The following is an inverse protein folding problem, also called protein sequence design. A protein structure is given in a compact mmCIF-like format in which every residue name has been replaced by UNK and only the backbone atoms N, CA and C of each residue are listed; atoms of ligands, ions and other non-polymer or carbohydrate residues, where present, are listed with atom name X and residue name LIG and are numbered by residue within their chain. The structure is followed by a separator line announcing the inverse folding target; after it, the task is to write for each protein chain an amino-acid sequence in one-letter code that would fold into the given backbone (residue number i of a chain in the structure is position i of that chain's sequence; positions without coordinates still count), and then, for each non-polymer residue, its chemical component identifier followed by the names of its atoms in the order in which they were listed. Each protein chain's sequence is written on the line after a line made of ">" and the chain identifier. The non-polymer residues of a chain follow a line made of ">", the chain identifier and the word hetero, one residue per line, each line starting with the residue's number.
data_IF_062782659541
#
_entry.id   IF_062782659541
#
_cell.length_a   1.000
_cell.length_b   1.000
_cell.length_c   1.000
_cell.angle_alpha   90.00
_cell.angle_beta   90.00
_cell.angle_gamma   90.00
#
_symmetry.space_group_name_H-M   'P 1'
#
loop_
_entity.id
_entity.type
_entity.pdbx_description
1 polymer ?
2 non-polymer ?
3 water ?
#
# COMPACT_ATOMS: atom_id res chain seq x y z
N UNK A 1 -23.57 17.12 2.11
CA UNK A 1 -23.20 16.10 1.10
C UNK A 1 -21.81 15.46 1.42
N UNK A 2 -21.72 14.15 1.29
CA UNK A 2 -20.51 13.35 1.58
C UNK A 2 -19.46 13.30 0.44
N UNK A 3 -18.18 13.23 0.80
CA UNK A 3 -17.11 13.07 -0.18
C UNK A 3 -16.96 11.59 -0.54
N UNK A 4 -16.71 11.37 -1.81
CA UNK A 4 -16.42 10.05 -2.36
C UNK A 4 -15.11 10.07 -3.11
N UNK A 5 -14.40 8.94 -3.06
CA UNK A 5 -13.05 8.83 -3.66
C UNK A 5 -13.00 7.60 -4.54
N UNK A 6 -12.28 7.69 -5.63
CA UNK A 6 -11.93 6.54 -6.40
C UNK A 6 -10.68 5.92 -5.82
N UNK A 7 -10.76 4.64 -5.50
CA UNK A 7 -9.62 3.90 -4.91
C UNK A 7 -9.00 3.01 -5.97
N UNK A 8 -7.71 3.14 -6.19
CA UNK A 8 -6.98 2.30 -7.16
C UNK A 8 -5.85 1.59 -6.48
N UNK A 9 -5.90 0.26 -6.49
CA UNK A 9 -4.78 -0.56 -6.03
C UNK A 9 -4.03 -1.06 -7.22
N UNK A 10 -2.78 -0.67 -7.34
CA UNK A 10 -1.91 -1.14 -8.43
C UNK A 10 -1.25 -2.40 -7.86
N UNK A 11 -1.64 -3.56 -8.38
CA UNK A 11 -1.20 -4.81 -7.78
C UNK A 11 0.18 -5.23 -8.36
N UNK A 12 0.21 -5.53 -9.65
CA UNK A 12 1.38 -6.14 -10.30
C UNK A 12 1.27 -5.98 -11.78
N UNK A 13 2.38 -6.25 -12.48
CA UNK A 13 2.38 -6.38 -13.90
C UNK A 13 3.23 -7.60 -14.27
N UNK A 14 2.97 -8.15 -15.46
CA UNK A 14 3.63 -9.32 -15.93
C UNK A 14 4.08 -9.23 -17.35
N UNK A 15 5.17 -9.92 -17.63
CA UNK A 15 5.73 -10.04 -18.99
C UNK A 15 6.05 -8.66 -19.60
N UNK A 16 6.61 -7.78 -18.79
CA UNK A 16 7.21 -6.57 -19.31
C UNK A 16 8.28 -7.00 -20.34
N UNK A 17 8.31 -6.37 -21.53
CA UNK A 17 9.32 -6.77 -22.52
C UNK A 17 10.76 -6.57 -22.04
N UNK A 18 11.61 -7.51 -22.40
CA UNK A 18 13.04 -7.44 -22.08
C UNK A 18 13.69 -6.28 -22.82
N UNK A 19 14.75 -5.75 -22.23
CA UNK A 19 15.55 -4.69 -22.85
C UNK A 19 16.82 -5.33 -23.35
N UNK A 20 17.43 -4.72 -24.34
CA UNK A 20 18.62 -5.28 -24.98
C UNK A 20 19.74 -5.49 -23.94
N UNK A 21 19.93 -4.50 -23.09
CA UNK A 21 20.96 -4.54 -22.07
C UNK A 21 20.24 -4.33 -20.76
N UNK A 22 20.69 -5.03 -19.73
CA UNK A 22 20.11 -4.90 -18.41
C UNK A 22 18.62 -5.28 -18.39
N UNK A 23 17.89 -4.59 -17.53
CA UNK A 23 16.48 -4.85 -17.33
C UNK A 23 15.73 -3.56 -17.09
N UNK A 24 14.47 -3.55 -17.50
CA UNK A 24 13.60 -2.42 -17.25
C UNK A 24 13.25 -2.23 -15.76
N UNK A 25 12.90 -1.01 -15.44
CA UNK A 25 12.66 -0.52 -14.07
C UNK A 25 11.23 0.08 -14.04
N UNK A 26 10.23 -0.79 -13.92
CA UNK A 26 8.85 -0.28 -14.14
C UNK A 26 8.30 0.66 -13.09
N UNK A 27 7.51 1.61 -13.59
CA UNK A 27 6.83 2.62 -12.80
C UNK A 27 5.54 2.99 -13.49
N UNK A 28 4.47 3.06 -12.70
CA UNK A 28 3.12 3.16 -13.26
C UNK A 28 2.58 4.54 -12.91
N UNK A 29 2.00 5.19 -13.91
CA UNK A 29 1.29 6.47 -13.76
C UNK A 29 -0.20 6.13 -13.85
N UNK A 30 -0.98 6.60 -12.86
CA UNK A 30 -2.44 6.41 -12.86
C UNK A 30 -3.07 7.77 -12.99
N UNK A 31 -3.91 7.93 -14.02
CA UNK A 31 -4.45 9.23 -14.35
C UNK A 31 -5.96 9.16 -14.34
N UNK A 32 -6.58 9.97 -13.47
CA UNK A 32 -8.00 10.12 -13.43
C UNK A 32 -8.39 11.56 -13.59
N UNK A 33 -9.14 11.86 -14.66
CA UNK A 33 -9.48 13.25 -15.02
C UNK A 33 -8.30 14.22 -14.96
N UNK A 34 -7.21 13.86 -15.61
CA UNK A 34 -5.98 14.66 -15.67
C UNK A 34 -5.21 14.86 -14.31
N UNK A 35 -5.61 14.19 -13.23
CA UNK A 35 -4.85 14.12 -12.00
C UNK A 35 -4.01 12.86 -12.10
N UNK A 36 -2.69 13.01 -12.02
CA UNK A 36 -1.77 11.90 -12.15
C UNK A 36 -1.11 11.53 -10.82
N UNK A 37 -1.14 10.26 -10.45
CA UNK A 37 -0.36 9.78 -9.30
C UNK A 37 0.48 8.60 -9.71
N UNK A 38 1.71 8.57 -9.24
CA UNK A 38 2.60 7.48 -9.62
C UNK A 38 2.85 6.48 -8.49
N UNK A 39 3.18 5.26 -8.88
CA UNK A 39 3.76 4.26 -7.96
C UNK A 39 5.23 4.53 -7.79
N UNK A 40 5.81 3.77 -6.87
CA UNK A 40 7.24 3.68 -6.78
C UNK A 40 7.72 2.97 -8.03
N UNK A 41 9.01 3.15 -8.34
CA UNK A 41 9.62 2.26 -9.35
C UNK A 41 10.02 0.92 -8.74
N UNK A 42 10.08 -0.12 -9.55
CA UNK A 42 10.66 -1.41 -9.13
C UNK A 42 11.89 -1.66 -9.99
N UNK A 43 13.05 -1.86 -9.40
CA UNK A 43 14.29 -2.02 -10.19
C UNK A 43 14.43 -3.39 -10.85
N UNK A 44 14.85 -3.37 -12.11
CA UNK A 44 15.31 -4.54 -12.87
C UNK A 44 14.39 -5.73 -12.76
N UNK A 45 13.20 -5.55 -13.27
CA UNK A 45 12.13 -6.50 -13.02
C UNK A 45 11.16 -6.62 -14.19
N UNK A 46 10.96 -7.86 -14.67
CA UNK A 46 10.03 -8.13 -15.75
C UNK A 46 8.62 -8.40 -15.26
N UNK A 47 8.48 -8.72 -13.98
CA UNK A 47 7.20 -9.06 -13.41
C UNK A 47 7.00 -8.33 -12.08
N UNK A 48 6.93 -7.00 -12.14
CA UNK A 48 6.97 -6.24 -10.89
C UNK A 48 5.71 -6.35 -10.04
N UNK A 49 5.86 -6.23 -8.74
CA UNK A 49 4.75 -6.18 -7.82
C UNK A 49 4.84 -4.89 -7.01
N UNK A 50 3.73 -4.18 -6.86
CA UNK A 50 3.65 -2.94 -6.08
C UNK A 50 2.75 -3.11 -4.84
N UNK A 51 1.50 -3.57 -5.01
CA UNK A 51 0.51 -3.53 -3.93
C UNK A 51 0.42 -2.10 -3.28
N UNK A 52 0.35 -1.11 -4.16
CA UNK A 52 0.27 0.29 -3.74
C UNK A 52 -1.15 0.85 -3.95
N UNK A 53 -1.62 1.66 -3.04
CA UNK A 53 -2.99 2.13 -3.06
C UNK A 53 -2.97 3.66 -3.25
N UNK A 54 -3.79 4.10 -4.19
CA UNK A 54 -3.93 5.51 -4.58
C UNK A 54 -5.40 5.91 -4.45
N UNK A 55 -5.70 7.10 -3.97
CA UNK A 55 -7.13 7.51 -3.91
C UNK A 55 -7.31 8.90 -4.51
N UNK A 56 -8.28 9.03 -5.40
CA UNK A 56 -8.61 10.29 -6.07
C UNK A 56 -9.95 10.89 -5.57
N UNK A 57 -9.93 12.17 -5.20
CA UNK A 57 -11.12 12.90 -4.82
C UNK A 57 -12.02 13.03 -6.07
N UNK A 58 -13.24 12.52 -6.00
CA UNK A 58 -14.19 12.69 -7.10
C UNK A 58 -14.78 14.12 -7.19
N UNK A 59 -14.60 14.89 -6.14
CA UNK A 59 -14.98 16.29 -6.09
C UNK A 59 -16.44 16.51 -6.38
N UNK A 60 -17.30 15.62 -5.89
CA UNK A 60 -18.74 15.70 -6.09
C UNK A 60 -19.27 15.29 -7.47
N UNK A 61 -18.43 14.77 -8.34
CA UNK A 61 -18.89 14.39 -9.65
C UNK A 61 -18.97 12.86 -9.70
N UNK A 62 -20.17 12.33 -9.96
CA UNK A 62 -20.31 10.88 -9.90
C UNK A 62 -19.67 10.22 -11.10
N UNK A 63 -19.33 8.95 -10.96
CA UNK A 63 -18.90 8.16 -12.08
C UNK A 63 -20.14 8.00 -12.97
N UNK A 64 -19.93 7.87 -14.27
CA UNK A 64 -21.04 7.67 -15.22
C UNK A 64 -20.58 6.69 -16.30
N UNK A 65 -21.45 6.51 -17.30
CA UNK A 65 -21.17 5.60 -18.40
C UNK A 65 -19.82 5.79 -19.12
N UNK A 66 -19.30 7.01 -19.10
CA UNK A 66 -18.06 7.35 -19.82
C UNK A 66 -16.83 7.39 -18.94
N UNK A 67 -16.95 7.16 -17.65
CA UNK A 67 -15.78 7.35 -16.75
C UNK A 67 -14.73 6.31 -17.08
N UNK A 68 -13.48 6.73 -17.02
CA UNK A 68 -12.35 5.89 -17.34
C UNK A 68 -11.11 6.28 -16.57
N UNK A 69 -10.17 5.34 -16.53
CA UNK A 69 -8.90 5.49 -15.82
C UNK A 69 -7.79 5.28 -16.83
N UNK A 70 -6.75 6.11 -16.80
CA UNK A 70 -5.61 5.96 -17.71
C UNK A 70 -4.46 5.31 -16.93
N UNK A 71 -3.74 4.40 -17.60
CA UNK A 71 -2.57 3.75 -17.03
C UNK A 71 -1.42 3.90 -18.00
N UNK A 72 -0.28 4.31 -17.52
CA UNK A 72 0.92 4.36 -18.33
C UNK A 72 2.01 3.66 -17.53
N UNK A 73 2.65 2.66 -18.12
CA UNK A 73 3.78 1.94 -17.47
C UNK A 73 5.00 2.33 -18.25
N UNK A 74 6.00 2.83 -17.53
CA UNK A 74 7.25 3.28 -18.13
C UNK A 74 8.41 2.59 -17.41
N UNK A 75 9.58 2.67 -18.08
CA UNK A 75 10.86 2.12 -17.62
C UNK A 75 11.63 3.34 -17.14
N UNK A 76 11.85 3.39 -15.82
CA UNK A 76 12.48 4.53 -15.25
C UNK A 76 13.88 4.76 -15.82
N UNK A 77 14.14 6.00 -16.21
CA UNK A 77 15.47 6.49 -16.60
C UNK A 77 15.88 7.54 -15.59
N UNK A 78 17.04 7.34 -14.98
CA UNK A 78 17.59 8.32 -14.07
C UNK A 78 17.84 9.65 -14.81
N UNK A 79 18.39 9.59 -16.03
CA UNK A 79 18.59 10.78 -16.88
C UNK A 79 17.39 11.13 -17.78
N UNK A 80 16.66 12.19 -17.44
CA UNK A 80 15.55 12.70 -18.27
C UNK A 80 14.29 11.85 -18.28
N UNK A 81 13.58 11.89 -19.41
CA UNK A 81 12.25 11.30 -19.55
C UNK A 81 12.25 9.75 -19.53
N UNK A 82 11.34 9.15 -18.78
CA UNK A 82 11.28 7.71 -18.69
C UNK A 82 10.76 7.12 -19.99
N UNK A 83 11.06 5.84 -20.23
CA UNK A 83 10.73 5.21 -21.47
C UNK A 83 9.41 4.46 -21.43
N UNK A 84 8.57 4.73 -22.43
CA UNK A 84 7.29 4.08 -22.52
C UNK A 84 7.37 2.57 -22.62
N UNK A 85 6.62 1.86 -21.79
CA UNK A 85 6.42 0.43 -22.00
C UNK A 85 5.05 0.21 -22.63
N UNK A 86 4.01 0.76 -22.01
CA UNK A 86 2.71 0.66 -22.59
C UNK A 86 1.65 1.39 -21.82
N UNK A 87 0.51 1.59 -22.46
CA UNK A 87 -0.63 2.25 -21.89
C UNK A 87 -1.87 1.35 -21.85
N UNK A 88 -2.81 1.71 -20.99
CA UNK A 88 -4.17 1.18 -21.07
C UNK A 88 -5.17 2.22 -20.62
N UNK A 89 -6.37 2.17 -21.19
CA UNK A 89 -7.49 2.93 -20.67
C UNK A 89 -8.52 1.92 -20.16
N UNK A 90 -9.02 2.15 -18.95
CA UNK A 90 -9.87 1.17 -18.29
C UNK A 90 -11.26 1.79 -18.07
N UNK A 91 -12.30 1.17 -18.61
CA UNK A 91 -13.68 1.60 -18.43
C UNK A 91 -14.15 1.37 -16.97
N UNK A 92 -14.69 2.43 -16.37
CA UNK A 92 -15.13 2.40 -14.94
C UNK A 92 -16.63 2.31 -14.80
N UNK A 93 -17.33 2.08 -15.90
CA UNK A 93 -18.78 2.05 -15.88
C UNK A 93 -19.34 0.97 -14.94
N UNK A 94 -18.61 -0.12 -14.65
CA UNK A 94 -19.09 -1.15 -13.74
C UNK A 94 -19.15 -0.66 -12.28
N UNK A 95 -18.49 0.47 -11.99
CA UNK A 95 -18.56 1.08 -10.65
C UNK A 95 -19.64 2.12 -10.46
N UNK A 96 -20.43 2.40 -11.47
CA UNK A 96 -21.47 3.42 -11.36
C UNK A 96 -22.61 3.05 -10.42
N UNK A 97 -23.24 4.09 -9.89
CA UNK A 97 -24.30 3.95 -8.93
C UNK A 97 -23.78 4.41 -7.59
N UNK A 98 -24.62 4.27 -6.58
CA UNK A 98 -24.39 4.83 -5.25
C UNK A 98 -23.91 3.76 -4.24
N UNK A 99 -23.52 2.59 -4.72
CA UNK A 99 -23.12 1.47 -3.88
C UNK A 99 -21.59 1.37 -3.90
N UNK A 100 -20.96 1.54 -2.74
CA UNK A 100 -19.53 1.30 -2.57
C UNK A 100 -19.27 -0.16 -2.91
N UNK A 101 -18.30 -0.37 -3.79
CA UNK A 101 -17.92 -1.70 -4.24
C UNK A 101 -16.49 -1.61 -4.76
N UNK A 102 -15.76 -2.73 -4.72
CA UNK A 102 -14.49 -2.83 -5.44
C UNK A 102 -14.55 -4.02 -6.37
N UNK A 103 -13.86 -3.90 -7.50
CA UNK A 103 -13.79 -4.94 -8.48
C UNK A 103 -12.34 -5.20 -8.90
N UNK A 104 -12.03 -6.45 -9.22
CA UNK A 104 -10.74 -6.75 -9.81
C UNK A 104 -10.75 -6.38 -11.31
N UNK A 105 -9.63 -5.85 -11.78
CA UNK A 105 -9.37 -5.62 -13.19
C UNK A 105 -8.04 -6.29 -13.58
N UNK A 106 -8.13 -7.55 -13.98
CA UNK A 106 -6.94 -8.37 -14.21
C UNK A 106 -6.60 -8.49 -15.69
N UNK A 107 -5.33 -8.73 -15.93
CA UNK A 107 -4.82 -8.98 -17.27
C UNK A 107 -5.18 -7.88 -18.27
N UNK A 108 -4.99 -6.65 -17.84
CA UNK A 108 -5.20 -5.50 -18.72
C UNK A 108 -4.01 -5.39 -19.64
N UNK A 109 -4.27 -5.50 -20.94
CA UNK A 109 -3.17 -5.41 -21.93
C UNK A 109 -2.59 -4.01 -21.97
N UNK A 110 -1.24 -3.94 -21.97
CA UNK A 110 -0.53 -2.69 -22.17
C UNK A 110 -0.14 -2.55 -23.64
N UNK A 111 -0.47 -1.38 -24.24
CA UNK A 111 -0.33 -1.14 -25.62
C UNK A 111 0.84 -0.17 -25.84
N UNK A 112 1.62 -0.42 -26.86
CA UNK A 112 2.78 0.44 -27.17
C UNK A 112 2.30 1.70 -27.90
N UNK A 113 3.19 2.58 -28.26
CA UNK A 113 2.78 3.83 -28.90
C UNK A 113 2.08 3.63 -30.23
N UNK A 114 2.36 2.53 -30.94
CA UNK A 114 1.60 2.20 -32.15
C UNK A 114 0.25 1.57 -31.85
N UNK A 115 -0.13 1.45 -30.59
CA UNK A 115 -1.38 0.79 -30.22
C UNK A 115 -1.36 -0.75 -30.24
N UNK A 116 -0.17 -1.35 -30.34
CA UNK A 116 -0.02 -2.80 -30.41
C UNK A 116 0.11 -3.43 -29.06
N UNK A 117 -0.46 -4.62 -28.90
CA UNK A 117 -0.29 -5.37 -27.65
C UNK A 117 1.16 -5.77 -27.47
N UNK A 118 1.77 -5.40 -26.35
CA UNK A 118 3.16 -5.73 -26.09
C UNK A 118 3.36 -7.12 -25.52
N UNK A 119 2.26 -7.80 -25.17
CA UNK A 119 2.33 -9.03 -24.41
C UNK A 119 2.40 -8.78 -22.90
N UNK A 120 2.59 -7.55 -22.47
CA UNK A 120 2.60 -7.26 -21.03
C UNK A 120 1.23 -6.93 -20.55
N UNK A 121 0.99 -7.21 -19.27
CA UNK A 121 -0.31 -6.89 -18.63
C UNK A 121 -0.11 -6.23 -17.29
N UNK A 122 -1.16 -5.54 -16.83
CA UNK A 122 -1.21 -5.06 -15.48
C UNK A 122 -2.51 -5.51 -14.77
N UNK A 123 -2.40 -5.77 -13.45
CA UNK A 123 -3.55 -6.11 -12.60
C UNK A 123 -3.82 -5.00 -11.61
N UNK A 124 -5.09 -4.57 -11.56
CA UNK A 124 -5.59 -3.56 -10.63
C UNK A 124 -6.78 -4.06 -9.85
N UNK A 125 -7.03 -3.37 -8.73
CA UNK A 125 -8.30 -3.38 -8.05
C UNK A 125 -8.78 -1.94 -8.03
N UNK A 126 -10.01 -1.68 -8.45
CA UNK A 126 -10.56 -0.35 -8.50
C UNK A 126 -11.86 -0.38 -7.75
N UNK A 127 -12.05 0.62 -6.90
CA UNK A 127 -13.28 0.78 -6.17
C UNK A 127 -13.78 2.22 -6.03
N UNK A 128 -15.07 2.30 -5.72
CA UNK A 128 -15.85 3.53 -5.55
C UNK A 128 -15.95 3.59 -4.04
N UNK A 129 -15.08 4.40 -3.41
CA UNK A 129 -14.48 4.20 -2.08
C UNK A 129 -14.48 2.81 -1.51
N UNK B 1 -19.80 -6.62 19.62
CA UNK B 1 -19.14 -5.24 19.59
C UNK B 1 -18.48 -4.97 18.21
N UNK B 2 -18.89 -3.93 17.49
CA UNK B 2 -18.56 -3.80 16.04
C UNK B 2 -17.24 -3.02 15.78
N UNK B 3 -16.43 -3.46 14.81
CA UNK B 3 -15.04 -2.91 14.72
C UNK B 3 -15.08 -1.73 13.79
N UNK B 4 -14.41 -0.65 14.15
CA UNK B 4 -14.21 0.52 13.25
C UNK B 4 -12.74 0.88 13.33
N UNK B 5 -12.15 1.25 12.18
CA UNK B 5 -10.72 1.53 12.11
C UNK B 5 -10.47 2.83 11.42
N UNK B 6 -9.47 3.57 11.89
CA UNK B 6 -8.98 4.70 11.19
C UNK B 6 -7.98 4.21 10.15
N UNK B 7 -8.22 4.60 8.91
CA UNK B 7 -7.40 4.19 7.77
C UNK B 7 -6.56 5.40 7.35
N UNK B 8 -5.24 5.23 7.31
CA UNK B 8 -4.34 6.31 6.86
C UNK B 8 -3.54 5.81 5.68
N UNK B 9 -3.71 6.48 4.54
CA UNK B 9 -2.89 6.28 3.40
C UNK B 9 -1.83 7.35 3.34
N UNK B 10 -0.56 6.91 3.40
CA UNK B 10 0.56 7.81 3.29
C UNK B 10 0.90 7.88 1.81
N UNK B 11 0.60 8.98 1.16
CA UNK B 11 0.78 9.01 -0.30
C UNK B 11 2.21 9.38 -0.72
N UNK B 12 2.65 10.60 -0.37
CA UNK B 12 3.91 11.15 -0.86
C UNK B 12 4.27 12.39 -0.04
N UNK B 13 5.50 12.82 -0.22
CA UNK B 13 5.97 14.08 0.31
C UNK B 13 6.80 14.79 -0.75
N UNK B 14 6.88 16.11 -0.61
CA UNK B 14 7.55 16.96 -1.58
C UNK B 14 8.46 17.96 -0.91
N UNK B 15 9.54 18.28 -1.62
CA UNK B 15 10.49 19.29 -1.18
C UNK B 15 11.10 19.00 0.18
N UNK B 16 11.43 17.72 0.42
CA UNK B 16 12.27 17.37 1.57
C UNK B 16 13.57 18.15 1.46
N UNK B 17 14.05 18.80 2.56
CA UNK B 17 15.31 19.54 2.47
C UNK B 17 16.49 18.69 2.06
N UNK B 18 17.34 19.26 1.21
CA UNK B 18 18.56 18.62 0.77
C UNK B 18 19.49 18.43 1.95
N UNK B 19 20.33 17.40 1.85
CA UNK B 19 21.38 17.15 2.80
C UNK B 19 22.66 17.65 2.18
N UNK B 20 23.61 18.01 3.03
CA UNK B 20 24.86 18.52 2.60
C UNK B 20 25.55 17.59 1.58
N UNK B 21 25.56 16.30 1.90
CA UNK B 21 26.18 15.29 1.04
C UNK B 21 25.11 14.28 0.78
N UNK B 22 25.09 13.72 -0.41
CA UNK B 22 24.12 12.71 -0.79
C UNK B 22 22.68 13.16 -0.66
N UNK B 23 21.80 12.24 -0.22
CA UNK B 23 20.38 12.53 -0.16
C UNK B 23 19.72 11.87 1.03
N UNK B 24 18.68 12.52 1.54
CA UNK B 24 17.91 11.96 2.64
C UNK B 24 17.08 10.75 2.22
N UNK B 25 16.75 9.96 3.23
CA UNK B 25 16.13 8.65 3.10
C UNK B 25 14.83 8.69 3.95
N UNK B 26 13.78 9.28 3.41
CA UNK B 26 12.62 9.56 4.27
C UNK B 26 11.82 8.36 4.73
N UNK B 27 11.32 8.50 5.95
CA UNK B 27 10.48 7.47 6.60
C UNK B 27 9.50 8.18 7.52
N UNK B 28 8.24 7.75 7.44
CA UNK B 28 7.14 8.51 8.09
C UNK B 28 6.64 7.66 9.28
N UNK B 29 6.49 8.32 10.43
CA UNK B 29 5.85 7.77 11.61
C UNK B 29 4.43 8.37 11.67
N UNK B 30 3.41 7.52 11.83
CA UNK B 30 2.05 7.93 12.06
C UNK B 30 1.64 7.56 13.46
N UNK B 31 1.19 8.55 14.24
CA UNK B 31 0.82 8.35 15.63
C UNK B 31 -0.62 8.68 15.82
N UNK B 32 -1.39 7.69 16.28
CA UNK B 32 -2.75 7.91 16.64
C UNK B 32 -2.98 7.41 18.05
N UNK B 33 -3.36 8.33 18.96
CA UNK B 33 -3.42 8.09 20.37
C UNK B 33 -2.05 7.50 20.78
N UNK B 34 -2.05 6.44 21.55
CA UNK B 34 -0.77 5.91 22.05
C UNK B 34 -0.22 4.81 21.11
N UNK B 35 -0.35 4.95 19.79
CA UNK B 35 0.04 3.88 18.87
C UNK B 35 0.83 4.48 17.72
N UNK B 36 1.99 3.95 17.44
CA UNK B 36 2.88 4.46 16.40
C UNK B 36 3.07 3.42 15.33
N UNK B 37 2.91 3.78 14.06
CA UNK B 37 3.21 2.86 12.95
C UNK B 37 4.03 3.57 11.94
N UNK B 38 5.00 2.88 11.35
CA UNK B 38 5.91 3.50 10.40
C UNK B 38 5.70 2.96 8.98
N UNK B 39 6.07 3.78 8.00
CA UNK B 39 6.12 3.35 6.60
C UNK B 39 7.47 2.67 6.37
N UNK B 40 7.65 2.15 5.14
CA UNK B 40 8.92 1.79 4.65
C UNK B 40 9.76 3.08 4.53
N UNK B 41 11.07 2.93 4.54
CA UNK B 41 11.93 4.06 4.11
C UNK B 41 11.99 4.16 2.59
N UNK B 42 12.21 5.36 2.06
CA UNK B 42 12.51 5.53 0.63
C UNK B 42 13.93 6.05 0.55
N UNK B 43 14.81 5.34 -0.18
CA UNK B 43 16.21 5.76 -0.28
C UNK B 43 16.41 6.96 -1.23
N UNK B 44 17.26 7.88 -0.77
CA UNK B 44 17.81 8.97 -1.56
C UNK B 44 16.79 9.68 -2.43
N UNK B 45 15.86 10.34 -1.75
CA UNK B 45 14.76 10.93 -2.44
C UNK B 45 14.24 12.21 -1.78
N UNK B 46 14.12 13.29 -2.56
CA UNK B 46 13.59 14.57 -2.09
C UNK B 46 12.06 14.65 -2.19
N UNK B 47 11.49 13.78 -3.03
CA UNK B 47 10.07 13.79 -3.28
C UNK B 47 9.53 12.36 -3.18
N UNK B 48 9.63 11.75 -2.02
CA UNK B 48 9.33 10.33 -1.89
C UNK B 48 7.87 9.98 -2.07
N UNK B 49 7.64 8.78 -2.56
CA UNK B 49 6.30 8.25 -2.72
C UNK B 49 6.23 6.93 -1.96
N UNK B 50 5.17 6.73 -1.19
CA UNK B 50 4.94 5.48 -0.44
C UNK B 50 3.70 4.72 -0.96
N UNK B 51 2.56 5.40 -1.02
CA UNK B 51 1.27 4.73 -1.31
C UNK B 51 1.03 3.51 -0.41
N UNK B 52 1.26 3.72 0.86
CA UNK B 52 1.09 2.68 1.89
C UNK B 52 -0.15 2.92 2.73
N UNK B 53 -0.75 1.87 3.25
CA UNK B 53 -1.97 1.98 4.02
C UNK B 53 -1.66 1.43 5.43
N UNK B 54 -2.11 2.19 6.43
CA UNK B 54 -2.03 1.88 7.86
C UNK B 54 -3.40 1.91 8.46
N UNK B 55 -3.73 0.97 9.34
CA UNK B 55 -5.04 0.99 9.97
C UNK B 55 -4.92 0.88 11.49
N UNK B 56 -5.60 1.78 12.20
CA UNK B 56 -5.63 1.80 13.65
C UNK B 56 -7.04 1.43 14.17
N UNK B 57 -7.15 0.38 14.99
CA UNK B 57 -8.43 -0.03 15.53
C UNK B 57 -8.84 1.07 16.56
N UNK B 58 -9.99 1.67 16.38
CA UNK B 58 -10.53 2.67 17.29
C UNK B 58 -11.04 2.06 18.59
N UNK B 59 -11.29 0.73 18.59
CA UNK B 59 -11.58 0.00 19.83
C UNK B 59 -12.79 0.58 20.58
N UNK B 60 -13.81 0.95 19.80
CA UNK B 60 -15.07 1.45 20.32
C UNK B 60 -15.08 2.90 20.74
N UNK B 61 -14.01 3.66 20.54
CA UNK B 61 -14.06 5.04 20.90
C UNK B 61 -14.16 5.85 19.61
N UNK B 62 -15.26 6.59 19.41
CA UNK B 62 -15.40 7.29 18.14
C UNK B 62 -14.47 8.51 18.07
N UNK B 63 -14.23 8.95 16.85
CA UNK B 63 -13.53 10.21 16.62
C UNK B 63 -14.47 11.31 17.12
N UNK B 64 -13.90 12.42 17.54
CA UNK B 64 -14.67 13.60 17.96
C UNK B 64 -14.02 14.87 17.44
N UNK B 65 -14.57 16.01 17.81
CA UNK B 65 -14.04 17.32 17.38
C UNK B 65 -12.55 17.55 17.65
N UNK B 66 -12.00 16.89 18.67
CA UNK B 66 -10.60 17.08 19.05
C UNK B 66 -9.66 16.00 18.54
N UNK B 67 -10.15 15.01 17.81
CA UNK B 67 -9.26 13.92 17.34
C UNK B 67 -8.23 14.47 16.39
N UNK B 68 -7.04 13.89 16.47
CA UNK B 68 -5.91 14.31 15.66
C UNK B 68 -4.95 13.18 15.41
N UNK B 69 -4.11 13.40 14.39
CA UNK B 69 -3.12 12.44 13.93
C UNK B 69 -1.77 13.12 13.98
N UNK B 70 -0.76 12.41 14.45
CA UNK B 70 0.61 12.95 14.54
C UNK B 70 1.42 12.36 13.36
N UNK B 71 2.25 13.19 12.72
CA UNK B 71 3.10 12.80 11.63
C UNK B 71 4.54 13.22 11.96
N UNK B 72 5.47 12.30 11.77
CA UNK B 72 6.89 12.61 11.95
C UNK B 72 7.58 12.08 10.71
N UNK B 73 8.35 12.90 10.02
CA UNK B 73 9.18 12.43 8.88
C UNK B 73 10.60 12.52 9.37
N UNK B 74 11.33 11.43 9.21
CA UNK B 74 12.74 11.35 9.56
C UNK B 74 13.55 10.84 8.37
N UNK B 75 14.84 11.05 8.46
CA UNK B 75 15.85 10.64 7.47
C UNK B 75 16.52 9.44 8.09
N UNK B 76 16.31 8.27 7.47
CA UNK B 76 16.82 7.04 7.98
C UNK B 76 18.33 7.06 8.14
N UNK B 77 18.78 6.65 9.33
CA UNK B 77 20.19 6.38 9.65
C UNK B 77 20.31 4.88 9.92
N UNK B 78 21.22 4.24 9.20
CA UNK B 78 21.54 2.85 9.44
C UNK B 78 22.01 2.61 10.89
N UNK B 79 22.89 3.48 11.40
CA UNK B 79 23.38 3.40 12.79
C UNK B 79 22.50 4.23 13.77
N UNK B 80 21.72 3.55 14.61
CA UNK B 80 20.98 4.22 15.70
C UNK B 80 19.76 5.05 15.28
N UNK B 81 19.48 6.11 16.04
CA UNK B 81 18.24 6.90 15.90
C UNK B 81 18.20 7.73 14.58
N UNK B 82 17.08 7.70 13.88
CA UNK B 82 16.97 8.42 12.62
C UNK B 82 16.91 9.92 12.86
N UNK B 83 17.22 10.70 11.84
CA UNK B 83 17.27 12.14 11.98
C UNK B 83 15.98 12.83 11.64
N UNK B 84 15.51 13.70 12.55
CA UNK B 84 14.29 14.44 12.35
C UNK B 84 14.32 15.32 11.09
N UNK B 85 13.29 15.22 10.27
CA UNK B 85 13.09 16.16 9.17
C UNK B 85 12.02 17.17 9.61
N UNK B 86 10.86 16.65 10.00
CA UNK B 86 9.82 17.51 10.41
C UNK B 86 8.59 16.80 10.89
N UNK B 87 7.72 17.56 11.56
CA UNK B 87 6.54 17.02 12.18
C UNK B 87 5.28 17.75 11.70
N UNK B 88 4.12 17.14 11.92
CA UNK B 88 2.83 17.80 11.74
C UNK B 88 1.77 17.14 12.63
N UNK B 89 0.76 17.93 12.99
CA UNK B 89 -0.43 17.42 13.60
C UNK B 89 -1.58 17.71 12.63
N UNK B 90 -2.43 16.70 12.41
CA UNK B 90 -3.49 16.81 11.44
C UNK B 90 -4.82 16.70 12.19
N UNK B 91 -5.69 17.71 12.11
CA UNK B 91 -7.01 17.67 12.74
C UNK B 91 -7.92 16.70 11.97
N UNK B 92 -8.58 15.80 12.72
CA UNK B 92 -9.45 14.77 12.14
C UNK B 92 -10.93 15.06 12.33
N UNK B 93 -11.24 16.28 12.78
CA UNK B 93 -12.62 16.63 13.05
C UNK B 93 -13.54 16.51 11.86
N UNK B 94 -13.04 16.64 10.65
CA UNK B 94 -13.88 16.53 9.43
C UNK B 94 -14.33 15.07 9.18
N UNK B 95 -13.75 14.10 9.89
CA UNK B 95 -14.21 12.72 9.83
C UNK B 95 -15.22 12.30 10.88
N UNK B 96 -15.64 13.22 11.74
CA UNK B 96 -16.69 12.94 12.73
C UNK B 96 -18.05 12.60 12.15
N UNK B 97 -18.80 11.82 12.90
CA UNK B 97 -20.12 11.34 12.48
C UNK B 97 -20.00 9.86 12.19
N UNK B 98 -21.10 9.24 11.81
CA UNK B 98 -21.22 7.77 11.79
C UNK B 98 -21.09 7.16 10.37
N UNK B 99 -20.68 7.98 9.40
CA UNK B 99 -20.69 7.59 8.00
C UNK B 99 -19.25 7.34 7.58
N UNK B 100 -19.00 6.10 7.12
CA UNK B 100 -17.73 5.72 6.52
C UNK B 100 -17.47 6.66 5.31
N UNK B 101 -16.31 7.28 5.32
CA UNK B 101 -15.91 8.22 4.32
C UNK B 101 -14.41 8.41 4.41
N UNK B 102 -13.80 8.83 3.33
CA UNK B 102 -12.41 9.24 3.29
C UNK B 102 -12.28 10.63 2.76
N UNK B 103 -11.25 11.33 3.21
CA UNK B 103 -10.93 12.63 2.69
C UNK B 103 -9.46 12.76 2.35
N UNK B 104 -9.14 13.60 1.32
CA UNK B 104 -7.76 13.95 1.09
C UNK B 104 -7.29 14.98 2.07
N UNK B 105 -6.03 14.84 2.51
CA UNK B 105 -5.36 15.88 3.31
C UNK B 105 -4.02 16.19 2.60
N UNK B 106 -4.10 17.21 1.74
CA UNK B 106 -2.95 17.58 0.91
C UNK B 106 -2.15 18.72 1.49
N UNK B 107 -0.88 18.76 1.11
CA UNK B 107 -0.01 19.90 1.40
C UNK B 107 0.07 20.22 2.89
N UNK B 108 0.25 19.17 3.68
CA UNK B 108 0.44 19.33 5.12
C UNK B 108 1.88 19.76 5.36
N UNK B 109 2.04 20.96 5.92
CA UNK B 109 3.39 21.50 6.19
C UNK B 109 4.09 20.71 7.29
N UNK B 110 5.35 20.38 7.05
CA UNK B 110 6.22 19.74 8.05
C UNK B 110 7.08 20.80 8.77
N UNK B 111 7.11 20.78 10.08
CA UNK B 111 7.81 21.74 10.91
C UNK B 111 9.10 21.11 11.49
N UNK B 112 10.18 21.86 11.50
CA UNK B 112 11.49 21.33 11.88
C UNK B 112 11.62 21.33 13.40
N UNK B 113 12.75 20.88 13.93
CA UNK B 113 12.85 20.79 15.39
C UNK B 113 12.73 22.14 16.10
N UNK B 114 13.10 23.24 15.42
CA UNK B 114 12.88 24.56 15.99
C UNK B 114 11.44 25.04 15.82
N UNK B 115 10.57 24.23 15.30
CA UNK B 115 9.17 24.65 15.04
C UNK B 115 8.93 25.49 13.78
N UNK B 116 9.92 25.57 12.89
CA UNK B 116 9.85 26.42 11.70
C UNK B 116 9.39 25.64 10.47
N UNK B 117 8.82 26.29 9.48
CA UNK B 117 8.43 25.60 8.25
C UNK B 117 9.68 25.07 7.52
N UNK B 118 9.73 23.78 7.20
CA UNK B 118 10.87 23.24 6.46
C UNK B 118 10.82 23.49 4.95
N UNK B 119 9.68 23.96 4.46
CA UNK B 119 9.36 24.00 3.06
C UNK B 119 8.86 22.66 2.52
N UNK B 120 8.90 21.59 3.31
CA UNK B 120 8.41 20.29 2.84
C UNK B 120 6.94 20.13 3.21
N UNK B 121 6.29 19.29 2.42
CA UNK B 121 4.88 18.89 2.70
C UNK B 121 4.70 17.41 2.54
N UNK B 122 3.61 16.91 3.13
CA UNK B 122 3.19 15.54 2.96
C UNK B 122 1.69 15.51 2.57
N UNK B 123 1.34 14.54 1.74
CA UNK B 123 -0.04 14.27 1.30
C UNK B 123 -0.50 12.92 1.87
N UNK B 124 -1.68 12.97 2.52
CA UNK B 124 -2.35 11.81 3.05
C UNK B 124 -3.77 11.67 2.52
N UNK B 125 -4.31 10.47 2.66
CA UNK B 125 -5.75 10.23 2.61
C UNK B 125 -6.12 9.54 3.89
N UNK B 126 -7.12 10.04 4.58
CA UNK B 126 -7.51 9.55 5.91
C UNK B 126 -8.97 9.26 5.85
N UNK B 127 -9.33 8.09 6.35
CA UNK B 127 -10.69 7.65 6.38
C UNK B 127 -11.12 6.88 7.61
N UNK B 128 -12.42 6.82 7.77
CA UNK B 128 -13.13 6.25 8.94
C UNK B 128 -13.67 4.98 8.30
N UNK B 129 -12.97 3.86 8.49
CA UNK B 129 -12.96 2.74 7.54
C UNK B 129 -14.38 2.15 7.29
N UNK C 1 -26.30 -8.24 -8.64
CA UNK C 1 -25.64 -8.91 -7.47
C UNK C 1 -24.14 -8.49 -7.38
N UNK C 2 -23.72 -8.13 -6.17
CA UNK C 2 -22.44 -7.37 -5.96
C UNK C 2 -21.20 -8.28 -5.79
N UNK C 3 -20.04 -7.82 -6.26
CA UNK C 3 -18.78 -8.55 -6.05
C UNK C 3 -18.23 -8.15 -4.68
N UNK C 4 -17.67 -9.17 -4.02
CA UNK C 4 -16.99 -9.00 -2.76
C UNK C 4 -15.58 -9.59 -2.85
N UNK C 5 -14.67 -8.93 -2.12
CA UNK C 5 -13.25 -9.29 -2.15
C UNK C 5 -12.76 -9.44 -0.73
N UNK C 6 -11.86 -10.39 -0.53
CA UNK C 6 -11.16 -10.49 0.70
C UNK C 6 -9.98 -9.51 0.66
N UNK C 7 -9.89 -8.65 1.66
CA UNK C 7 -8.88 -7.61 1.70
C UNK C 7 -7.86 -7.96 2.76
N UNK C 8 -6.59 -8.00 2.38
CA UNK C 8 -5.53 -8.34 3.34
C UNK C 8 -4.49 -7.24 3.34
N UNK C 9 -4.29 -6.60 4.51
CA UNK C 9 -3.20 -5.70 4.72
C UNK C 9 -2.09 -6.41 5.44
N UNK C 10 -0.94 -6.47 4.79
CA UNK C 10 0.26 -7.06 5.40
C UNK C 10 0.95 -5.88 6.09
N UNK C 11 0.89 -5.84 7.40
CA UNK C 11 1.40 -4.70 8.10
C UNK C 11 2.94 -4.80 8.35
N UNK C 12 3.34 -5.79 9.16
CA UNK C 12 4.73 -5.90 9.60
C UNK C 12 5.01 -7.30 10.12
N UNK C 13 6.29 -7.58 10.31
CA UNK C 13 6.73 -8.77 11.01
C UNK C 13 7.87 -8.38 11.95
N UNK C 14 8.00 -9.18 13.00
CA UNK C 14 8.98 -8.90 14.04
C UNK C 14 9.79 -10.12 14.38
N UNK C 15 11.02 -9.85 14.77
CA UNK C 15 11.96 -10.88 15.26
C UNK C 15 12.19 -11.97 14.23
N UNK C 16 12.35 -11.56 12.98
CA UNK C 16 12.88 -12.48 11.96
C UNK C 16 14.28 -12.93 12.44
N UNK C 17 14.58 -14.24 12.42
CA UNK C 17 15.90 -14.67 12.94
C UNK C 17 17.08 -14.09 12.17
N UNK C 18 18.12 -13.70 12.89
CA UNK C 18 19.35 -13.21 12.30
C UNK C 18 20.03 -14.28 11.47
N UNK C 19 20.74 -13.86 10.44
CA UNK C 19 21.44 -14.77 9.54
C UNK C 19 22.90 -14.66 9.87
N UNK C 20 23.61 -15.75 9.62
CA UNK C 20 25.05 -15.81 9.85
C UNK C 20 25.81 -14.67 9.16
N UNK C 21 25.43 -14.37 7.92
CA UNK C 21 26.10 -13.32 7.15
C UNK C 21 25.01 -12.37 6.73
N UNK C 22 25.30 -11.07 6.82
CA UNK C 22 24.35 -10.04 6.41
C UNK C 22 23.02 -10.10 7.16
N UNK C 23 21.94 -9.86 6.42
CA UNK C 23 20.59 -9.85 6.96
C UNK C 23 19.62 -10.42 5.96
N UNK C 24 18.56 -11.03 6.48
CA UNK C 24 17.48 -11.53 5.65
C UNK C 24 16.65 -10.39 4.99
N UNK C 25 16.01 -10.77 3.91
CA UNK C 25 15.30 -9.86 2.99
C UNK C 25 13.85 -10.36 2.89
N UNK C 26 13.03 -10.04 3.88
CA UNK C 26 11.73 -10.72 3.95
C UNK C 26 10.73 -10.37 2.86
N UNK C 27 9.97 -11.38 2.52
CA UNK C 27 8.92 -11.33 1.49
C UNK C 27 7.81 -12.31 1.86
N UNK C 28 6.58 -11.82 1.79
CA UNK C 28 5.43 -12.59 2.35
C UNK C 28 4.60 -13.07 1.13
N UNK C 29 4.25 -14.34 1.14
CA UNK C 29 3.27 -14.90 0.20
C UNK C 29 1.95 -15.06 0.99
N UNK C 30 0.86 -14.54 0.42
CA UNK C 30 -0.49 -14.67 0.99
C UNK C 30 -1.31 -15.53 0.06
N UNK C 31 -1.86 -16.61 0.61
CA UNK C 31 -2.50 -17.62 -0.23
C UNK C 31 -3.92 -17.83 0.24
N UNK C 32 -4.87 -17.54 -0.62
CA UNK C 32 -6.26 -17.78 -0.39
C UNK C 32 -6.82 -18.70 -1.45
N UNK C 33 -7.31 -19.85 -1.03
CA UNK C 33 -7.85 -20.89 -1.96
C UNK C 33 -6.91 -21.16 -3.15
N UNK C 34 -5.64 -21.42 -2.80
CA UNK C 34 -4.59 -21.69 -3.78
C UNK C 34 -4.17 -20.51 -4.71
N UNK C 35 -4.69 -19.31 -4.52
CA UNK C 35 -4.29 -18.13 -5.27
C UNK C 35 -3.26 -17.43 -4.41
N UNK C 36 -2.06 -17.25 -4.95
CA UNK C 36 -0.96 -16.66 -4.20
C UNK C 36 -0.62 -15.26 -4.67
N UNK C 37 -0.53 -14.31 -3.73
CA UNK C 37 -0.08 -12.97 -4.03
C UNK C 37 1.05 -12.62 -3.08
N UNK C 38 2.09 -11.99 -3.62
CA UNK C 38 3.23 -11.67 -2.79
C UNK C 38 3.28 -10.16 -2.49
N UNK C 39 3.89 -9.84 -1.34
CA UNK C 39 4.33 -8.47 -1.09
C UNK C 39 5.63 -8.21 -1.82
N UNK C 40 6.07 -6.97 -1.75
CA UNK C 40 7.41 -6.62 -2.13
C UNK C 40 8.34 -7.25 -1.11
N UNK C 41 9.59 -7.44 -1.51
CA UNK C 41 10.62 -7.74 -0.53
C UNK C 41 11.07 -6.48 0.21
N UNK C 42 11.55 -6.63 1.42
CA UNK C 42 12.19 -5.55 2.18
C UNK C 42 13.61 -6.00 2.43
N UNK C 43 14.58 -5.20 1.98
CA UNK C 43 15.98 -5.56 2.12
C UNK C 43 16.52 -5.39 3.55
N UNK C 44 17.31 -6.40 3.95
CA UNK C 44 18.11 -6.39 5.14
C UNK C 44 17.40 -5.89 6.38
N UNK C 45 16.38 -6.65 6.77
CA UNK C 45 15.51 -6.19 7.81
C UNK C 45 15.01 -7.31 8.73
N UNK C 46 15.22 -7.16 10.04
CA UNK C 46 14.76 -8.14 11.04
C UNK C 46 13.32 -7.87 11.49
N UNK C 47 12.88 -6.63 11.28
CA UNK C 47 11.56 -6.20 11.71
C UNK C 47 10.87 -5.44 10.60
N UNK C 48 10.61 -6.12 9.49
CA UNK C 48 10.16 -5.37 8.28
C UNK C 48 8.76 -4.82 8.44
N UNK C 49 8.52 -3.73 7.74
CA UNK C 49 7.20 -3.22 7.59
C UNK C 49 6.90 -3.13 6.09
N UNK C 50 5.66 -3.48 5.72
CA UNK C 50 5.19 -3.41 4.34
C UNK C 50 4.07 -2.41 4.16
N UNK C 51 3.02 -2.52 4.99
CA UNK C 51 1.81 -1.66 4.80
C UNK C 51 1.28 -1.78 3.38
N UNK C 52 1.24 -3.00 2.85
CA UNK C 52 0.72 -3.28 1.52
C UNK C 52 -0.64 -3.97 1.57
N UNK C 53 -1.48 -3.66 0.58
CA UNK C 53 -2.83 -4.16 0.54
C UNK C 53 -2.96 -5.12 -0.66
N UNK C 54 -3.54 -6.26 -0.38
CA UNK C 54 -3.83 -7.34 -1.36
C UNK C 54 -5.30 -7.66 -1.36
N UNK C 55 -5.90 -7.91 -2.51
CA UNK C 55 -7.31 -8.21 -2.56
C UNK C 55 -7.60 -9.42 -3.41
N UNK C 56 -8.39 -10.37 -2.87
CA UNK C 56 -8.77 -11.57 -3.59
C UNK C 56 -10.26 -11.60 -3.96
N UNK C 57 -10.54 -11.96 -5.21
CA UNK C 57 -11.88 -12.13 -5.69
C UNK C 57 -12.47 -13.39 -5.01
N UNK C 58 -13.57 -13.22 -4.29
CA UNK C 58 -14.23 -14.36 -3.65
C UNK C 58 -14.97 -15.26 -4.66
N UNK C 59 -15.19 -14.76 -5.87
CA UNK C 59 -15.78 -15.50 -6.96
C UNK C 59 -17.15 -16.10 -6.59
N UNK C 60 -17.93 -15.31 -5.84
CA UNK C 60 -19.26 -15.66 -5.41
C UNK C 60 -19.38 -16.66 -4.27
N UNK C 61 -18.27 -17.03 -3.64
CA UNK C 61 -18.33 -17.96 -2.58
C UNK C 61 -18.12 -17.23 -1.27
N UNK C 62 -19.12 -17.29 -0.36
CA UNK C 62 -18.95 -16.54 0.89
C UNK C 62 -17.94 -17.20 1.79
N UNK C 63 -17.36 -16.42 2.70
CA UNK C 63 -16.53 -16.96 3.73
C UNK C 63 -17.44 -17.78 4.66
N UNK C 64 -16.89 -18.82 5.26
CA UNK C 64 -17.67 -19.71 6.15
C UNK C 64 -16.77 -20.15 7.30
N UNK C 65 -17.30 -21.03 8.15
CA UNK C 65 -16.59 -21.58 9.29
C UNK C 65 -15.16 -22.13 9.01
N UNK C 66 -14.92 -22.60 7.81
CA UNK C 66 -13.66 -23.22 7.42
C UNK C 66 -12.73 -22.31 6.65
N UNK C 67 -13.10 -21.06 6.39
CA UNK C 67 -12.24 -20.23 5.52
C UNK C 67 -10.94 -19.92 6.23
N UNK C 68 -9.85 -19.91 5.47
CA UNK C 68 -8.54 -19.69 6.03
C UNK C 68 -7.60 -19.04 5.05
N UNK C 69 -6.56 -18.44 5.63
CA UNK C 69 -5.54 -17.71 4.86
C UNK C 69 -4.20 -18.33 5.15
N UNK C 70 -3.43 -18.60 4.12
CA UNK C 70 -2.08 -19.18 4.30
C UNK C 70 -1.04 -18.06 4.21
N UNK C 71 -0.04 -18.08 5.08
CA UNK C 71 1.02 -17.06 5.09
C UNK C 71 2.36 -17.77 5.03
N UNK C 72 3.22 -17.37 4.10
CA UNK C 72 4.57 -17.94 4.05
C UNK C 72 5.52 -16.74 3.99
N UNK C 73 6.46 -16.68 4.93
CA UNK C 73 7.44 -15.59 4.96
C UNK C 73 8.77 -16.22 4.59
N UNK C 74 9.43 -15.65 3.59
CA UNK C 74 10.68 -16.15 3.06
C UNK C 74 11.69 -15.01 2.99
N UNK C 75 12.95 -15.38 2.85
CA UNK C 75 14.09 -14.50 2.72
C UNK C 75 14.44 -14.50 1.21
N UNK C 76 14.24 -13.37 0.57
CA UNK C 76 14.42 -13.27 -0.85
C UNK C 76 15.86 -13.62 -1.25
N UNK C 77 15.96 -14.49 -2.25
CA UNK C 77 17.22 -14.80 -2.96
C UNK C 77 17.10 -14.35 -4.39
N UNK C 78 18.02 -13.53 -4.86
CA UNK C 78 18.02 -13.09 -6.26
C UNK C 78 18.14 -14.28 -7.20
N UNK C 79 19.04 -15.21 -6.89
CA UNK C 79 19.23 -16.45 -7.68
C UNK C 79 18.31 -17.62 -7.22
N UNK C 80 17.29 -17.94 -8.01
CA UNK C 80 16.40 -19.08 -7.73
C UNK C 80 15.44 -18.93 -6.54
N UNK C 81 15.13 -20.06 -5.92
CA UNK C 81 14.03 -20.18 -4.93
C UNK C 81 14.36 -19.48 -3.58
N UNK C 82 13.42 -18.71 -3.05
CA UNK C 82 13.67 -17.96 -1.82
C UNK C 82 13.72 -18.90 -0.62
N UNK C 83 14.33 -18.44 0.45
CA UNK C 83 14.55 -19.26 1.63
C UNK C 83 13.48 -19.14 2.68
N UNK C 84 12.95 -20.28 3.12
CA UNK C 84 11.85 -20.27 4.05
C UNK C 84 12.22 -19.67 5.42
N UNK C 85 11.39 -18.79 5.93
CA UNK C 85 11.52 -18.34 7.32
C UNK C 85 10.47 -19.01 8.15
N UNK C 86 9.20 -18.95 7.74
CA UNK C 86 8.18 -19.65 8.42
C UNK C 86 6.82 -19.52 7.82
N UNK C 87 5.91 -20.38 8.29
CA UNK C 87 4.54 -20.36 7.80
C UNK C 87 3.53 -20.13 8.93
N UNK C 88 2.32 -19.71 8.54
CA UNK C 88 1.15 -19.75 9.41
C UNK C 88 -0.13 -19.94 8.60
N UNK C 89 -1.15 -20.51 9.23
CA UNK C 89 -2.49 -20.52 8.70
C UNK C 89 -3.39 -19.72 9.62
N UNK C 90 -4.24 -18.87 9.08
CA UNK C 90 -5.03 -17.95 9.88
C UNK C 90 -6.51 -18.28 9.66
N UNK C 91 -7.25 -18.61 10.73
CA UNK C 91 -8.68 -18.90 10.63
C UNK C 91 -9.48 -17.62 10.39
N UNK C 92 -10.33 -17.62 9.37
CA UNK C 92 -11.13 -16.44 8.97
C UNK C 92 -12.58 -16.55 9.40
N UNK C 93 -12.90 -17.51 10.27
CA UNK C 93 -14.20 -17.76 10.78
C UNK C 93 -14.94 -16.49 11.33
N UNK C 94 -14.15 -15.62 11.97
CA UNK C 94 -14.72 -14.40 12.61
C UNK C 94 -15.17 -13.37 11.57
N UNK C 95 -14.81 -13.55 10.31
CA UNK C 95 -15.29 -12.69 9.21
C UNK C 95 -16.54 -13.18 8.50
N UNK C 96 -17.11 -14.30 8.92
CA UNK C 96 -18.38 -14.76 8.33
C UNK C 96 -19.57 -13.85 8.67
N UNK C 97 -20.57 -13.85 7.80
CA UNK C 97 -21.73 -12.99 7.95
C UNK C 97 -21.66 -11.96 6.85
N UNK C 98 -22.69 -11.12 6.79
CA UNK C 98 -22.96 -10.32 5.58
C UNK C 98 -22.48 -8.86 5.70
N UNK C 99 -21.78 -8.54 6.78
CA UNK C 99 -21.40 -7.17 7.10
C UNK C 99 -19.92 -6.98 6.76
N UNK C 100 -19.66 -6.05 5.85
CA UNK C 100 -18.30 -5.62 5.55
C UNK C 100 -17.68 -5.05 6.82
N UNK C 101 -16.53 -5.57 7.21
CA UNK C 101 -15.73 -4.98 8.26
C UNK C 101 -14.40 -5.80 8.29
N UNK C 102 -13.49 -5.31 9.11
CA UNK C 102 -12.15 -5.79 9.20
C UNK C 102 -11.82 -6.13 10.64
N UNK C 103 -10.86 -7.03 10.80
CA UNK C 103 -10.29 -7.32 12.08
C UNK C 103 -8.77 -7.29 12.04
N UNK C 104 -8.14 -6.87 13.16
CA UNK C 104 -6.70 -7.07 13.27
C UNK C 104 -6.39 -8.53 13.58
N UNK C 105 -5.32 -9.05 13.01
CA UNK C 105 -4.76 -10.34 13.34
C UNK C 105 -3.27 -10.19 13.66
N UNK C 106 -3.00 -9.99 14.93
CA UNK C 106 -1.69 -9.63 15.44
C UNK C 106 -0.95 -10.82 16.03
N UNK C 107 0.36 -10.72 16.06
CA UNK C 107 1.22 -11.73 16.71
C UNK C 107 0.98 -13.14 16.24
N UNK C 108 0.87 -13.30 14.93
CA UNK C 108 0.71 -14.62 14.34
C UNK C 108 2.07 -15.30 14.29
N UNK C 109 2.22 -16.40 15.06
CA UNK C 109 3.51 -17.08 15.09
C UNK C 109 3.84 -17.77 13.76
N UNK C 110 5.09 -17.64 13.35
CA UNK C 110 5.60 -18.31 12.14
C UNK C 110 6.35 -19.61 12.53
N UNK C 111 6.00 -20.74 11.91
CA UNK C 111 6.72 -22.00 12.18
C UNK C 111 7.66 -22.40 11.03
N UNK C 112 8.81 -23.04 11.31
CA UNK C 112 9.69 -23.45 10.23
C UNK C 112 9.21 -24.78 9.61
N UNK C 113 9.92 -25.28 8.61
CA UNK C 113 9.52 -26.50 7.92
C UNK C 113 9.39 -27.70 8.86
N UNK C 114 10.23 -27.75 9.88
CA UNK C 114 10.17 -28.83 10.86
C UNK C 114 9.06 -28.61 11.88
N UNK C 115 8.25 -27.55 11.73
CA UNK C 115 7.24 -27.24 12.76
C UNK C 115 7.77 -26.61 14.07
N UNK C 116 8.99 -26.07 14.02
CA UNK C 116 9.59 -25.41 15.19
C UNK C 116 9.28 -23.93 15.21
N UNK C 117 9.10 -23.43 16.43
CA UNK C 117 8.88 -22.01 16.71
C UNK C 117 10.10 -21.22 16.21
N UNK C 118 9.88 -20.20 15.40
CA UNK C 118 10.99 -19.36 14.95
C UNK C 118 11.26 -18.22 15.91
N UNK C 119 10.30 -17.92 16.79
CA UNK C 119 10.27 -16.63 17.49
C UNK C 119 9.74 -15.46 16.69
N UNK C 120 9.52 -15.62 15.38
CA UNK C 120 9.07 -14.48 14.55
C UNK C 120 7.56 -14.47 14.52
N UNK C 121 7.02 -13.26 14.33
CA UNK C 121 5.56 -13.08 14.17
C UNK C 121 5.23 -12.14 13.06
N UNK C 122 3.97 -12.21 12.58
CA UNK C 122 3.50 -11.31 11.57
C UNK C 122 2.13 -10.71 12.00
N UNK C 123 1.94 -9.44 11.66
CA UNK C 123 0.69 -8.71 11.92
C UNK C 123 0.00 -8.38 10.60
N UNK C 124 -1.29 -8.76 10.55
CA UNK C 124 -2.16 -8.46 9.43
C UNK C 124 -3.42 -7.74 9.87
N UNK C 125 -4.10 -7.16 8.89
CA UNK C 125 -5.48 -6.71 9.00
C UNK C 125 -6.24 -7.40 7.86
N UNK C 126 -7.33 -8.10 8.20
CA UNK C 126 -8.05 -8.88 7.19
C UNK C 126 -9.46 -8.44 7.27
N UNK C 127 -10.06 -8.22 6.10
CA UNK C 127 -11.45 -7.89 6.04
C UNK C 127 -12.20 -8.42 4.84
N UNK C 128 -13.51 -8.35 5.00
CA UNK C 128 -14.51 -8.85 4.02
C UNK C 128 -14.96 -7.57 3.35
N UNK C 129 -14.41 -7.29 2.20
CA UNK C 129 -14.70 -6.07 1.41
C UNK C 129 -16.05 -6.36 0.69
X LIG D 1 15.84 1.92 -17.06
X LIG E 1 17.61 -1.06 -14.94
X LIG F 1 20.31 9.08 5.83
X LIG G 1 20.99 8.52 1.68
X LIG H 1 18.66 -12.98 1.17
X LIG I 1 20.38 -9.30 2.41
#
# INVERSE_FOLDING_TARGET
>A
AITHMLRVIVESASNIPKTKFGKPDPIVSVIFKDEKKKTKKVDNELNPVWNEILEFDLRGIPLDFSSSLGIIVKDFETIGQNKLIGTATVALKDLTGDQSRSLPYKLISLLNEKGQDTGATIDLVIGYD
>B
AITHMLRVIVESASNIPKTKFGKPDPIVSVIFKDEKKKTKKVDNELNPVWNEILEFDLRGIPLDFSSSLGIIVKDFETIGQNKLIGTATVALKDLTGDQSRSLPYKLISLLNEKGQDTGATIDLVIGYD
>C
AITHMLRVIVESASNIPKTKFGKPDPIVSVIFKDEKKKTKKVDNELNPVWNEILEFDLRGIPLDFSSSLGIIVKDFETIGQNKLIGTATVALKDLTGDQSRSLPYKLISLLNEKGQDTGATIDLVIGYD
>D hetero
1 SR SR
>E hetero
1 SR SR
>F hetero
1 SR SR
>G hetero
1 SR SR
>H hetero
1 SR SR
>I hetero
1 SR SR
#
